data_IF_034152255597
#
_entry.id   IF_034152255597
#
_cell.length_a   1.000
_cell.length_b   1.000
_cell.length_c   1.000
_cell.angle_alpha   90.00
_cell.angle_beta   90.00
_cell.angle_gamma   90.00
#
_symmetry.space_group_name_H-M   'P 1'
#
loop_
_entity.id
_entity.type
_entity.pdbx_description
1 polymer ?
#
# COMPACT_ATOMS: atom_id res chain seq x y z
N UNK A 1 -13.05 -13.85 5.56
CA UNK A 1 -12.81 -12.21 5.96
C UNK A 1 -13.60 -11.21 4.83
N UNK A 2 -14.63 -10.50 5.13
CA UNK A 2 -15.39 -9.46 4.35
C UNK A 2 -14.21 -8.16 4.50
N UNK A 3 -14.28 -7.96 3.39
CA UNK A 3 -13.91 -6.38 3.00
C UNK A 3 -14.93 -5.57 2.65
N UNK A 4 -15.47 -4.55 2.99
CA UNK A 4 -16.20 -3.43 2.18
C UNK A 4 -15.09 -2.30 1.13
N UNK A 5 -15.61 -2.32 0.35
CA UNK A 5 -14.93 -0.98 -0.24
C UNK A 5 -16.36 -0.11 -1.27
N UNK A 6 -15.81 1.26 -0.91
CA UNK A 6 -16.94 2.28 -1.27
C UNK A 6 -15.46 2.80 -2.68
N UNK A 7 -16.27 3.17 -3.54
CA UNK A 7 -15.27 3.77 -4.79
C UNK A 7 -16.02 5.18 -4.79
N UNK A 8 -14.75 6.18 -4.91
CA UNK A 8 -15.00 7.47 -5.60
C UNK A 8 -15.18 7.77 -6.86
N UNK A 9 -15.25 8.55 -7.27
CA UNK A 9 -15.21 9.29 -8.69
C UNK A 9 -15.53 8.12 -10.31
N UNK A 10 -15.42 8.09 -10.62
CA UNK A 10 -15.10 7.10 -11.73
C UNK A 10 -14.29 5.49 -11.70
N UNK A 11 -13.68 5.13 -10.44
CA UNK A 11 -12.60 4.64 -9.69
C UNK A 11 -13.24 3.08 -10.33
N UNK A 12 -14.62 3.31 -9.89
CA UNK A 12 -15.04 1.78 -10.01
C UNK A 12 -15.05 0.95 -11.28
N UNK A 13 -15.35 1.91 -12.68
CA UNK A 13 -14.93 1.64 -14.03
C UNK A 13 -13.62 1.50 -14.19
N UNK A 14 -12.68 2.36 -13.63
CA UNK A 14 -11.07 2.24 -14.06
C UNK A 14 -10.74 0.67 -13.12
N UNK A 15 -11.28 0.46 -11.92
CA UNK A 15 -11.17 -1.65 -11.30
C UNK A 15 -11.42 -2.00 -12.14
N UNK A 16 -12.68 -1.86 -12.65
CA UNK A 16 -13.30 -3.33 -13.32
C UNK A 16 -12.34 -3.27 -15.19
N UNK A 17 -12.33 -1.99 -15.56
CA UNK A 17 -11.07 -2.37 -16.71
C UNK A 17 -10.22 -3.01 -16.97
N UNK A 18 -9.34 -2.55 -15.50
CA UNK A 18 -8.05 -3.32 -15.63
C UNK A 18 -8.35 -4.52 -14.70
N UNK A 19 -8.85 -5.70 -14.30
CA UNK A 19 -9.10 -6.64 -13.92
C UNK A 19 -8.94 -7.66 -15.01
N UNK A 20 -8.47 -8.60 -14.79
CA UNK A 20 -8.28 -9.79 -15.59
C UNK A 20 -8.94 -10.57 -14.54
N UNK A 21 -10.29 -11.63 -15.16
CA UNK A 21 -10.84 -13.16 -14.48
C UNK A 21 -11.26 -12.31 -13.42
N UNK A 22 -12.14 -11.03 -13.25
CA UNK A 22 -13.20 -10.97 -12.84
C UNK A 22 -14.68 -11.47 -13.17
N UNK A 23 -15.00 -12.11 -12.43
CA UNK A 23 -16.98 -12.38 -12.61
C UNK A 23 -17.36 -11.65 -13.46
N UNK A 24 -18.23 -11.86 -13.85
CA UNK A 24 -19.59 -11.03 -14.34
C UNK A 24 -20.35 -9.95 -13.10
N UNK A 25 -20.48 -8.89 -13.25
CA UNK A 25 -20.80 -7.78 -12.22
C UNK A 25 -19.84 -7.77 -11.35
N UNK A 26 -18.45 -7.99 -11.19
CA UNK A 26 -17.11 -8.06 -10.48
C UNK A 26 -16.71 -6.29 -10.52
N UNK A 27 -16.51 -6.25 -9.47
CA UNK A 27 -16.07 -4.51 -9.08
C UNK A 27 -14.39 -4.35 -9.58
N UNK A 28 -13.67 -5.31 -9.93
CA UNK A 28 -12.11 -5.06 -10.37
C UNK A 28 -11.52 -4.99 -8.73
N UNK A 29 -12.06 -4.54 -7.65
CA UNK A 29 -10.99 -3.75 -6.51
C UNK A 29 -11.27 -5.66 -5.89
N UNK A 30 -9.88 -6.63 -6.28
CA UNK A 30 -9.85 -7.71 -5.67
C UNK A 30 -8.23 -8.22 -6.11
N UNK A 31 -8.06 -9.34 -5.47
CA UNK A 31 -6.28 -9.48 -5.93
C UNK A 31 -6.37 -10.79 -6.94
N UNK A 32 -5.34 -9.81 -7.53
CA UNK A 32 -5.07 -10.64 -9.14
C UNK A 32 -5.28 -12.04 -9.64
N UNK A 33 -4.87 -13.09 -8.64
CA UNK A 33 -5.53 -14.44 -8.70
C UNK A 33 -5.66 -14.63 -7.73
N UNK A 34 -6.09 -16.31 -7.23
CA UNK A 34 -6.28 -17.30 -6.12
C UNK A 34 -5.66 -16.86 -4.73
N UNK A 35 -4.10 -16.99 -5.09
CA UNK A 35 -3.05 -16.72 -3.98
C UNK A 35 -2.35 -15.44 -4.04
N UNK A 36 -2.61 -14.47 -4.21
CA UNK A 36 -1.84 -13.45 -4.66
C UNK A 36 -2.58 -12.96 -3.12
N UNK A 37 -1.22 -11.82 -2.36
CA UNK A 37 -1.89 -11.92 -1.27
C UNK A 37 -2.08 -10.29 -1.50
N UNK A 38 -1.82 -9.73 -2.18
CA UNK A 38 -2.05 -7.89 -2.24
C UNK A 38 -3.06 -7.85 -3.19
N UNK A 39 -3.88 -6.71 -2.96
CA UNK A 39 -4.70 -6.29 -3.59
C UNK A 39 -4.76 -4.77 -4.70
N UNK A 40 -3.92 -4.83 -5.85
CA UNK A 40 -3.89 -3.83 -6.56
C UNK A 40 -4.79 -2.14 -6.20
N UNK A 41 -3.77 -1.12 -5.87
CA UNK A 41 -4.19 0.20 -5.56
C UNK A 41 -3.79 0.93 -6.92
N UNK A 42 -4.97 1.50 -7.82
CA UNK A 42 -4.93 2.03 -9.42
C UNK A 42 -4.78 3.26 -9.16
N UNK A 43 -3.68 4.06 -9.88
CA UNK A 43 -3.96 6.00 -9.56
C UNK A 43 -5.50 6.30 -10.40
N UNK A 44 -6.08 6.80 -9.92
CA UNK A 44 -7.33 7.55 -10.33
C UNK A 44 -7.43 8.85 -10.26
N UNK A 45 -6.44 9.45 -11.25
CA UNK A 45 -5.91 10.79 -11.50
C UNK A 45 -7.78 11.62 -11.95
N UNK A 46 -7.19 12.66 -11.81
CA UNK A 46 -8.27 13.44 -12.54
C UNK A 46 -7.69 13.64 -14.29
N UNK A 47 -6.37 13.77 -14.36
CA UNK A 47 -5.63 14.25 -15.37
C UNK A 47 -5.44 13.19 -16.19
N UNK A 48 -5.09 12.67 -17.43
CA UNK A 48 -4.89 11.41 -18.39
C UNK A 48 -3.66 10.79 -17.38
N UNK A 49 -2.90 11.85 -16.84
CA UNK A 49 -1.62 11.43 -16.52
C UNK A 49 -0.45 12.24 -15.40
N UNK A 50 0.40 11.98 -14.76
CA UNK A 50 1.00 12.73 -14.26
C UNK A 50 2.54 12.48 -14.16
N UNK A 51 3.48 13.30 -14.34
CA UNK A 51 5.10 13.31 -14.63
C UNK A 51 5.15 13.64 -13.40
N UNK A 52 6.54 12.51 -12.92
CA UNK A 52 7.21 12.96 -11.43
C UNK A 52 8.83 12.44 -11.74
N UNK A 53 9.48 13.95 -11.48
CA UNK A 53 10.87 14.24 -12.01
C UNK A 53 11.94 13.51 -10.71
N UNK A 54 13.18 12.89 -10.64
CA UNK A 54 13.68 12.71 -10.17
C UNK A 54 14.02 12.99 -8.66
N UNK A 55 13.83 12.40 -7.66
CA UNK A 55 13.46 12.39 -6.22
C UNK A 55 12.42 13.46 -6.19
N UNK A 56 11.14 13.56 -7.01
CA UNK A 56 9.90 14.57 -6.60
C UNK A 56 9.39 12.96 -5.73
N UNK A 57 7.91 13.64 -5.02
CA UNK A 57 6.93 12.75 -4.44
C UNK A 57 5.37 13.22 -5.12
N UNK A 58 4.95 12.78 -5.57
CA UNK A 58 3.44 12.57 -5.56
C UNK A 58 2.16 12.07 -4.97
N UNK A 59 1.10 12.63 -4.71
CA UNK A 59 -0.09 11.73 -4.33
C UNK A 59 -0.93 11.64 -5.21
N UNK A 60 -1.35 10.33 -4.91
CA UNK A 60 -1.87 9.93 -5.95
C UNK A 60 -3.19 8.91 -5.06
N UNK A 61 -4.05 9.72 -5.69
CA UNK A 61 -5.66 8.68 -5.04
C UNK A 61 -5.90 7.54 -5.90
N UNK A 62 -6.07 6.73 -5.09
CA UNK A 62 -6.45 5.38 -5.20
C UNK A 62 -8.04 5.15 -5.56
N UNK A 63 -8.78 5.97 -5.86
CA UNK A 63 -10.32 6.25 -5.88
C UNK A 63 -11.13 4.85 -4.60
N UNK A 64 -10.43 4.57 -3.49
CA UNK A 64 -11.27 3.50 -2.81
C UNK A 64 -10.86 4.01 -1.38
N UNK A 65 -12.18 3.83 -0.57
CA UNK A 65 -12.09 3.64 0.88
C UNK A 65 -12.77 2.07 0.98
N UNK A 66 -12.17 1.60 2.07
CA UNK A 66 -12.26 0.31 2.60
C UNK A 66 -13.22 0.28 4.30
N UNK A 67 -13.55 -0.91 4.51
CA UNK A 67 -14.07 -1.25 5.83
C UNK A 67 -14.05 -2.93 6.06
N UNK A 68 -12.50 -3.26 6.73
CA UNK A 68 -12.27 -4.13 7.33
C UNK A 68 -13.42 -5.10 8.07
N UNK A 69 -13.22 -6.11 7.63
CA UNK A 69 -15.03 -6.89 8.89
C UNK A 69 -13.96 -7.84 9.47
N UNK A 70 -12.48 -7.04 10.18
CA UNK A 70 -12.03 -8.16 11.17
C UNK A 70 -11.50 -7.82 12.12
N UNK A 71 -11.26 -7.83 13.53
CA UNK A 71 -10.94 -7.07 14.36
C UNK A 71 -9.09 -7.22 14.15
N UNK A 72 -8.54 -6.63 14.42
CA UNK A 72 -6.79 -6.74 15.02
C UNK A 72 -6.38 -7.01 13.30
N UNK A 73 -6.98 -6.96 12.48
CA UNK A 73 -6.28 -6.04 11.07
C UNK A 73 -6.69 -5.20 10.36
N UNK A 74 -4.93 -4.60 10.22
CA UNK A 74 -5.15 -3.41 9.05
C UNK A 74 -4.55 -3.69 7.97
N UNK A 75 -4.91 -2.13 7.10
CA UNK A 75 -4.16 -2.40 5.33
C UNK A 75 -2.83 -1.77 5.95
N UNK A 76 -2.20 -2.49 4.58
CA UNK A 76 -1.01 -2.51 4.41
C UNK A 76 -0.32 -2.23 2.98
N UNK A 77 -0.03 -1.11 2.45
CA UNK A 77 0.03 -0.37 1.58
C UNK A 77 2.04 -0.34 1.21
N UNK A 78 2.08 -1.62 0.02
CA UNK A 78 3.32 -1.43 -0.30
C UNK A 78 4.06 -1.22 -1.64
N UNK A 79 4.83 -1.17 -2.34
CA UNK A 79 5.55 -0.92 -3.33
C UNK A 79 5.10 -2.32 -4.58
N UNK A 80 4.91 -1.64 -5.60
CA UNK A 80 4.78 -3.24 -6.45
C UNK A 80 6.04 -3.17 -6.77
N UNK A 81 6.66 -4.38 -6.77
CA UNK A 81 7.77 -5.10 -7.43
C UNK A 81 8.59 -4.67 -8.45
N UNK A 82 7.88 -5.17 -9.62
CA UNK A 82 8.04 -4.34 -11.21
C UNK A 82 8.19 -3.00 -11.05
N UNK A 83 7.49 -1.61 -10.60
CA UNK A 83 7.06 -0.43 -9.97
C UNK A 83 8.54 0.38 -9.61
N UNK A 84 8.61 -0.29 -8.21
CA UNK A 84 9.41 0.22 -7.29
C UNK A 84 11.41 -0.49 -7.60
N UNK A 85 11.67 -1.69 -7.73
CA UNK A 85 12.78 -1.99 -7.69
C UNK A 85 13.05 -1.96 -9.24
N UNK A 86 12.70 -2.23 -10.52
CA UNK A 86 12.89 -2.07 -12.09
C UNK A 86 12.92 -0.20 -12.24
N UNK A 87 11.51 -0.27 -12.19
CA UNK A 87 11.79 1.54 -12.72
C UNK A 87 11.68 2.69 -11.57
N UNK A 88 12.13 2.29 -10.57
CA UNK A 88 12.14 3.05 -9.17
C UNK A 88 10.97 4.53 -8.77
N UNK A 89 9.72 3.43 -9.04
CA UNK A 89 8.54 4.71 -8.07
C UNK A 89 8.24 3.95 -7.20
N UNK A 90 8.34 4.43 -6.20
CA UNK A 90 8.12 3.40 -4.66
C UNK A 90 6.96 4.25 -3.79
N UNK A 91 6.52 3.44 -2.93
CA UNK A 91 5.76 4.38 -1.64
C UNK A 91 6.94 5.12 -1.05
N UNK A 92 6.82 6.23 -1.14
CA UNK A 92 7.78 7.36 -0.12
C UNK A 92 7.65 7.34 0.97
N UNK A 93 7.01 6.78 1.96
CA UNK A 93 7.08 6.94 3.07
C UNK A 93 7.63 4.68 3.64
N UNK A 94 8.22 4.30 2.78
CA UNK A 94 7.70 3.01 2.76
C UNK A 94 7.04 1.75 2.42
N UNK A 95 5.94 2.39 3.33
CA UNK A 95 5.14 0.82 3.96
C UNK A 95 3.63 2.23 4.51
N UNK A 96 3.19 2.22 3.82
CA UNK A 96 1.65 2.88 4.17
C UNK A 96 0.63 2.41 5.09
N UNK A 97 -0.08 2.56 5.93
CA UNK A 97 -0.99 2.20 7.06
C UNK A 97 -2.03 2.74 7.05
N UNK A 98 -3.18 1.59 6.52
CA UNK A 98 -4.49 1.99 6.84
C UNK A 98 -5.11 0.91 7.93
N UNK A 99 -5.45 2.13 9.05
CA UNK A 99 -6.11 2.01 10.13
C UNK A 99 -7.77 1.11 10.19
N UNK A 100 -8.21 0.45 10.67
CA UNK A 100 -9.27 -0.11 10.55
C UNK A 100 -10.58 0.52 10.46
N UNK A 101 -10.55 1.61 11.38
CA UNK A 101 -11.41 2.97 11.33
C UNK A 101 -11.48 3.85 10.64
N UNK A 102 -10.07 3.78 9.42
CA UNK A 102 -10.00 4.49 8.91
C UNK A 102 -11.33 4.60 7.22
N UNK A 103 -11.88 5.97 7.17
CA UNK A 103 -13.08 5.44 6.59
C UNK A 103 -12.78 6.69 4.99
N UNK A 104 -11.50 7.37 4.92
CA UNK A 104 -11.29 8.19 3.99
C UNK A 104 -10.39 7.16 2.90
N UNK A 105 -10.72 8.13 1.49
CA UNK A 105 -10.09 7.73 0.45
C UNK A 105 -8.62 7.34 0.85
N UNK A 106 -7.84 6.04 0.14
CA UNK A 106 -6.65 5.50 0.15
C UNK A 106 -5.66 6.56 -0.89
N UNK A 107 -4.98 7.23 -0.56
CA UNK A 107 -4.10 8.31 -1.03
C UNK A 107 -2.64 7.42 -0.98
N UNK A 108 -1.65 7.24 -2.36
CA UNK A 108 -0.57 7.11 -1.71
C UNK A 108 0.22 8.09 -2.64
N UNK A 109 1.16 8.18 -1.62
CA UNK A 109 2.57 8.90 -2.01
C UNK A 109 3.21 8.22 -2.54
N UNK A 110 3.84 8.09 -3.50
CA UNK A 110 4.81 7.52 -4.72
C UNK A 110 6.05 8.89 -4.73
N UNK A 111 7.73 8.12 -4.53
CA UNK A 111 8.64 9.17 -4.61
C UNK A 111 9.12 8.19 -5.89
N UNK A 112 9.74 9.11 -6.60
CA UNK A 112 10.72 8.72 -8.19
C UNK A 112 12.15 8.45 -7.62
N UNK A 113 12.41 7.36 -7.33
CA UNK A 113 14.26 7.35 -7.08
C UNK A 113 14.96 6.77 -7.77
N UNK A 114 14.37 7.10 -9.05
CA UNK A 114 15.31 6.84 -10.79
C UNK A 114 15.99 8.01 -11.19
N UNK A 115 16.63 8.00 -11.87
CA UNK A 115 17.54 9.31 -12.17
C UNK A 115 16.59 10.07 -13.90
N UNK A 116 15.26 9.48 -14.06
CA UNK A 116 14.84 10.45 -15.20
C UNK A 116 13.40 10.28 -14.33
N UNK A 117 12.45 11.66 -15.18
CA UNK A 117 11.27 11.06 -15.46
C UNK A 117 10.41 9.84 -15.46
N UNK A 118 9.65 9.61 -14.58
CA UNK A 118 8.66 8.66 -14.49
C UNK A 118 7.30 9.01 -14.62
N UNK A 119 6.62 7.92 -15.19
CA UNK A 119 5.10 8.39 -16.07
C UNK A 119 3.81 7.85 -15.00
N UNK A 120 3.04 8.73 -14.28
CA UNK A 120 1.88 8.19 -14.00
C UNK A 120 1.10 8.23 -14.54
N UNK A 121 0.12 6.73 -15.45
CA UNK A 121 -0.88 7.28 -16.23
C UNK A 121 -2.46 7.03 -15.38
N UNK A 122 -3.40 7.50 -15.65
CA UNK A 122 -4.40 6.91 -15.04
C UNK A 122 -5.01 5.40 -15.03
N UNK A 123 -5.56 5.02 -14.01
CA UNK A 123 -5.54 3.48 -14.16
C UNK A 123 -4.58 2.54 -13.68
N UNK A 124 -3.40 2.86 -14.26
CA UNK A 124 -2.16 2.55 -13.59
C UNK A 124 -2.01 1.65 -12.57
N UNK A 125 -1.78 0.51 -12.33
CA UNK A 125 -1.09 -0.13 -10.72
C UNK A 125 0.22 0.82 -10.26
N UNK A 126 -0.38 1.40 -9.32
CA UNK A 126 1.08 2.05 -8.39
C UNK A 126 1.24 1.54 -6.90
N UNK A 127 0.18 0.78 -6.51
CA UNK A 127 1.23 0.05 -5.11
C UNK A 127 -0.11 -1.45 -5.06
N UNK A 128 -0.03 -2.14 -4.36
CA UNK A 128 -0.68 -3.01 -3.48
C UNK A 128 -0.48 -3.04 -2.06
N UNK A 129 -2.29 -3.01 -1.71
CA UNK A 129 -3.17 -3.69 -0.05
C UNK A 129 -2.80 -4.75 0.46
N UNK A 130 -2.15 -5.19 1.13
CA UNK A 130 -2.01 -6.37 1.97
C UNK A 130 -2.61 -6.06 3.40
N UNK A 131 -3.49 -6.81 3.84
CA UNK A 131 -4.49 -7.30 4.59
C UNK A 131 -3.41 -7.69 6.17
N UNK A 132 -3.09 -7.46 7.10
CA UNK A 132 -2.06 -8.21 8.11
C UNK A 132 -2.82 -7.85 9.15
N UNK A 133 -2.22 -8.72 10.46
CA UNK A 133 -2.83 -8.82 11.60
C UNK A 133 -1.73 -7.93 12.06
N UNK A 134 -2.44 -7.40 13.19
CA UNK A 134 -1.49 -6.76 14.11
C UNK A 134 -1.81 -6.70 15.53
N UNK A 135 -1.11 -6.04 16.15
CA UNK A 135 -1.68 -6.20 18.10
C UNK A 135 -1.42 -4.96 18.46
N UNK A 136 -2.57 -4.65 19.48
CA UNK A 136 -3.10 -3.42 19.66
C UNK A 136 -1.96 -3.81 21.30
N UNK A 137 -0.66 -2.82 21.84
CA UNK A 137 -0.61 -2.79 23.24
C UNK A 137 -0.53 -1.56 23.57
N UNK A 138 -0.69 -2.01 24.95
CA UNK A 138 -1.33 -1.19 26.43
C UNK A 138 0.64 -0.93 26.86
N UNK A 139 1.06 0.43 26.38
CA UNK A 139 2.22 0.82 27.38
C UNK A 139 2.12 0.96 28.47
N UNK A 140 3.15 0.41 29.56
CA UNK A 140 3.17 0.43 31.26
C UNK A 140 4.63 0.95 30.82
N UNK A 141 5.48 2.27 31.81
CA UNK A 141 6.12 2.32 32.14
C UNK A 141 6.83 1.49 33.37
N UNK A 142 8.16 1.12 33.08
CA UNK A 142 8.84 0.24 34.06
C UNK A 142 10.01 1.19 34.40
N UNK A 143 10.61 0.64 35.73
CA UNK A 143 12.03 1.48 35.84
C UNK A 143 13.43 0.48 34.69
N UNK A 144 13.10 -0.54 34.72
CA UNK A 144 13.90 -1.52 33.99
C UNK A 144 13.44 -2.48 33.70
N UNK A 145 13.72 -2.88 32.19
CA UNK A 145 13.63 -4.07 31.42
C UNK A 145 14.29 -5.14 31.73
N UNK A 146 13.70 -7.06 31.55
CA UNK A 146 14.28 -7.25 31.56
C UNK A 146 15.69 -7.97 30.89
N UNK A 147 16.81 -8.70 31.81
CA UNK A 147 17.40 -8.87 30.91
C UNK A 147 17.99 -9.92 29.85
N UNK A 148 18.43 -9.52 28.78
CA UNK A 148 18.68 -10.81 27.59
C UNK A 148 19.88 -10.76 26.70
N UNK A 149 20.04 -12.10 26.30
CA UNK A 149 21.54 -12.50 25.66
C UNK A 149 22.01 -11.42 24.99
N UNK A 150 21.37 -10.78 24.44
CA UNK A 150 20.95 -9.68 22.80
C UNK A 150 21.62 -8.34 24.07
N UNK A 151 20.77 -7.64 24.88
CA UNK A 151 20.98 -6.63 26.09
C UNK A 151 20.60 -5.14 25.10
N UNK A 152 21.09 -4.53 24.90
CA UNK A 152 21.26 -2.69 24.22
C UNK A 152 21.96 -3.58 23.10
N UNK A 153 22.35 -4.15 22.56
CA UNK A 153 23.29 -4.51 21.79
C UNK A 153 22.42 -4.34 20.30
N UNK A 154 22.69 -3.03 19.57
CA UNK A 154 22.41 -2.61 17.99
C UNK A 154 22.85 -2.61 16.71
N UNK A 155 23.03 -2.13 16.05
CA UNK A 155 23.69 -2.05 14.74
C UNK A 155 25.15 -2.94 14.97
N UNK A 156 24.90 -4.21 14.05
CA UNK A 156 26.59 -4.95 13.39
C UNK A 156 26.21 -5.91 15.12
N UNK A 157 25.85 -6.20 16.06
CA UNK A 157 26.07 -6.49 17.16
C UNK A 157 25.95 -8.61 16.68
N UNK A 158 25.74 -9.11 15.98
CA UNK A 158 26.29 -10.35 15.74
C UNK A 158 27.46 -10.42 14.59
N UNK A 159 28.06 -9.50 14.54
CA UNK A 159 28.90 -9.39 13.21
C UNK A 159 28.64 -9.29 12.20
N UNK A 160 29.48 -9.25 11.19
CA UNK A 160 29.51 -9.10 9.65
C UNK A 160 29.84 -11.17 9.08
N UNK A 161 29.85 -11.49 9.99
CA UNK A 161 30.30 -12.97 9.26
C UNK A 161 30.49 -13.73 10.60
#
# INVERSE_FOLDING_TARGET
>A
MALKVKFFRDAAEIYAKGATGVAEGGHGFAAATMHAAGIDLRACLDEPEVIVGPGDRVCTPAGVAIEIGAAGVAGFVFSRSGLGAKDGLTVAQGVGVIDPDYRGEIKVWLLNTSHWEQKIVRGQRIAQLVLLPFFQANAAPCAELGDTDRGAGGFGHTGKM
#
